data_IF_786171080873
#
_entry.id   IF_786171080873
#
_cell.length_a   1.000
_cell.length_b   1.000
_cell.length_c   1.000
_cell.angle_alpha   90.00
_cell.angle_beta   90.00
_cell.angle_gamma   90.00
#
_symmetry.space_group_name_H-M   'P 1'
#
loop_
_entity.id
_entity.type
_entity.pdbx_description
1 polymer ?
#
# COMPACT_ATOMS: atom_id res chain seq x y z
N UNK A 1 -9.24 0.00 -10.79
CA UNK A 1 -8.23 -0.76 -9.38
C UNK A 1 -8.04 -1.92 -9.36
N UNK A 2 -8.77 -2.47 -10.29
CA UNK A 2 -9.17 -4.47 -9.08
C UNK A 2 -7.50 -5.00 -9.04
N UNK A 3 -6.34 -4.83 -10.37
CA UNK A 3 -5.19 -5.47 -10.17
C UNK A 3 -4.17 -4.37 -8.81
N UNK A 4 -4.59 -3.24 -9.21
CA UNK A 4 -3.91 -2.23 -8.35
C UNK A 4 -4.00 -2.63 -6.74
N UNK A 5 -5.44 -2.34 -6.26
CA UNK A 5 -5.91 -3.69 -4.99
C UNK A 5 -5.78 -4.67 -4.68
N UNK A 6 -5.48 -5.39 -5.54
CA UNK A 6 -4.69 -6.86 -5.70
C UNK A 6 -2.86 -7.07 -5.02
N UNK A 7 -2.55 -6.08 -4.92
CA UNK A 7 -1.44 -5.44 -4.94
C UNK A 7 -0.20 -5.67 -6.03
N UNK A 8 -0.49 -5.96 -6.98
CA UNK A 8 0.08 -5.44 -8.52
C UNK A 8 0.00 -4.36 -9.02
N UNK A 9 0.56 -3.53 -8.23
CA UNK A 9 0.59 -2.04 -8.43
C UNK A 9 1.26 -1.62 -9.31
N UNK A 10 2.44 -1.89 -10.10
CA UNK A 10 2.86 -1.30 -11.44
C UNK A 10 1.70 -2.05 -12.46
N UNK A 11 1.71 -2.80 -12.37
CA UNK A 11 0.20 -3.31 -13.71
C UNK A 11 -0.96 -2.41 -13.93
N UNK A 12 -1.72 -2.22 -12.37
CA UNK A 12 -2.39 -1.72 -11.81
C UNK A 12 -2.04 -0.34 -12.94
N UNK A 13 -1.18 -0.03 -12.50
CA UNK A 13 -0.94 1.81 -12.94
C UNK A 13 -1.16 1.83 -14.31
N UNK A 14 -0.34 0.98 -14.96
CA UNK A 14 0.21 0.68 -16.50
C UNK A 14 -1.75 0.87 -16.94
N UNK A 15 -2.42 0.11 -16.50
CA UNK A 15 -3.67 -0.44 -17.30
C UNK A 15 -4.63 1.28 -17.08
N UNK A 16 -4.46 1.90 -15.67
CA UNK A 16 -5.15 2.96 -15.55
C UNK A 16 -4.57 4.18 -16.52
N UNK A 17 -2.91 4.52 -16.99
CA UNK A 17 -2.21 5.20 -18.08
C UNK A 17 -3.30 4.49 -18.99
N UNK A 18 -3.38 4.03 -19.83
CA UNK A 18 -3.86 3.48 -20.88
C UNK A 18 -5.14 3.60 -20.92
N UNK A 19 -6.08 3.55 -19.71
CA UNK A 19 -7.47 3.93 -20.13
C UNK A 19 -7.37 5.63 -19.57
N UNK A 20 -6.72 5.91 -19.51
CA UNK A 20 -6.70 7.71 -19.65
C UNK A 20 -6.32 8.09 -20.71
N UNK A 21 -5.21 7.61 -21.24
CA UNK A 21 -4.78 7.34 -22.74
C UNK A 21 -5.68 7.65 -23.76
N UNK A 22 -7.17 7.13 -23.75
CA UNK A 22 -7.84 6.69 -24.16
C UNK A 22 -8.52 7.59 -24.21
N UNK A 23 -9.33 8.21 -23.09
CA UNK A 23 -10.54 8.95 -22.42
C UNK A 23 -9.70 9.73 -21.39
N UNK A 24 -8.94 11.22 -21.72
CA UNK A 24 -8.19 12.25 -21.41
C UNK A 24 -9.60 13.09 -20.71
N UNK A 25 -10.48 13.68 -20.89
CA UNK A 25 -11.55 14.20 -20.07
C UNK A 25 -11.89 13.30 -19.39
N UNK A 26 -12.01 12.26 -19.18
CA UNK A 26 -12.33 11.51 -17.86
C UNK A 26 -12.09 12.01 -16.98
N UNK A 27 -12.73 12.61 -15.84
CA UNK A 27 -12.09 13.45 -14.76
C UNK A 27 -12.45 11.86 -13.48
N UNK A 28 -13.09 11.26 -13.60
CA UNK A 28 -12.73 10.09 -12.27
C UNK A 28 -11.66 9.58 -12.89
N UNK A 29 -11.04 8.69 -14.09
CA UNK A 29 -9.75 8.18 -14.41
C UNK A 29 -8.65 8.84 -14.23
N UNK A 30 -8.65 10.33 -14.46
CA UNK A 30 -7.73 11.51 -13.98
C UNK A 30 -7.46 10.98 -12.13
N UNK A 31 -8.46 11.34 -11.53
CA UNK A 31 -8.25 11.09 -10.47
C UNK A 31 -8.23 10.01 -9.74
N UNK A 32 -8.54 9.00 -9.88
CA UNK A 32 -7.85 7.31 -9.73
C UNK A 32 -6.40 7.41 -9.76
N UNK A 33 -6.13 7.58 -11.41
CA UNK A 33 -5.13 7.71 -11.69
C UNK A 33 -3.93 8.41 -10.77
N UNK A 34 -4.06 9.85 -10.54
CA UNK A 34 -3.32 10.44 -9.48
C UNK A 34 -3.39 9.84 -8.26
N UNK A 35 -4.25 9.23 -7.39
CA UNK A 35 -4.35 8.93 -6.26
C UNK A 35 -3.30 7.64 -6.38
N UNK A 36 -3.64 6.71 -7.55
CA UNK A 36 -2.71 5.46 -7.19
C UNK A 36 -1.22 5.80 -7.53
N UNK A 37 -1.11 6.98 -8.07
CA UNK A 37 0.48 7.28 -8.74
C UNK A 37 1.09 7.78 -7.37
N UNK A 38 0.01 8.44 -6.47
CA UNK A 38 0.55 9.54 -4.97
C UNK A 38 0.88 7.68 -4.26
N UNK A 39 -0.36 7.20 -3.25
CA UNK A 39 0.05 5.69 -2.87
C UNK A 39 1.10 4.98 -3.33
N UNK A 40 1.17 4.60 -4.83
CA UNK A 40 2.78 4.21 -5.05
C UNK A 40 3.92 4.58 -4.61
N UNK A 41 3.99 5.93 -4.97
CA UNK A 41 5.10 6.64 -5.29
C UNK A 41 5.32 6.55 -3.36
N UNK A 42 4.32 6.62 -2.51
CA UNK A 42 4.95 6.29 -1.09
C UNK A 42 5.54 5.16 -0.96
N UNK A 43 4.66 4.05 -1.38
CA UNK A 43 4.80 2.58 -1.17
C UNK A 43 6.56 2.41 -1.72
N UNK A 44 7.10 3.44 -3.00
CA UNK A 44 8.73 2.93 -3.33
C UNK A 44 9.41 3.80 -2.38
N UNK A 45 8.88 4.86 -1.70
CA UNK A 45 9.97 5.74 -0.92
C UNK A 45 9.96 4.69 0.49
N UNK A 46 8.82 4.58 1.07
CA UNK A 46 8.85 3.34 1.94
C UNK A 46 10.00 2.46 1.53
N UNK A 47 9.97 1.54 0.53
CA UNK A 47 10.64 0.54 0.56
C UNK A 47 12.22 0.95 0.35
N UNK A 48 12.16 2.13 -0.57
CA UNK A 48 13.65 2.79 -0.65
C UNK A 48 14.30 3.16 1.04
N UNK A 49 13.46 3.38 1.85
CA UNK A 49 14.07 4.14 3.17
C UNK A 49 14.52 2.60 4.05
N UNK A 50 13.87 1.78 4.12
CA UNK A 50 13.75 0.03 4.56
C UNK A 50 15.26 -0.23 4.22
N UNK A 51 15.40 -0.41 2.62
CA UNK A 51 16.94 -0.56 2.20
C UNK A 51 17.90 0.44 2.63
N UNK A 52 17.57 1.57 2.97
CA UNK A 52 19.00 2.48 3.67
C UNK A 52 18.92 2.34 4.87
N UNK A 53 18.19 2.25 5.71
CA UNK A 53 18.24 2.20 7.31
C UNK A 53 17.88 2.54 7.51
N UNK A 54 16.89 3.49 7.07
CA UNK A 54 15.93 4.67 7.97
C UNK A 54 14.48 4.30 8.06
N UNK A 55 14.19 3.75 8.69
CA UNK A 55 13.10 2.34 9.29
C UNK A 55 11.62 3.21 9.65
N UNK A 56 12.04 4.62 10.50
CA UNK A 56 11.15 5.62 11.31
C UNK A 56 10.44 6.30 9.84
N UNK A 57 11.27 6.77 9.02
CA UNK A 57 10.59 6.97 7.88
C UNK A 57 9.82 6.28 7.00
N UNK A 58 10.34 4.94 6.63
CA UNK A 58 9.67 4.03 6.06
C UNK A 58 7.88 3.85 6.79
N UNK A 59 8.28 3.95 7.73
CA UNK A 59 6.78 4.04 8.31
C UNK A 59 5.95 5.31 8.48
N UNK A 60 6.39 6.09 8.47
CA UNK A 60 6.13 7.30 7.88
C UNK A 60 5.13 7.45 6.18
N UNK A 61 6.10 6.69 5.49
CA UNK A 61 5.81 6.87 4.16
C UNK A 61 4.25 5.20 3.77
N UNK A 62 4.68 4.43 4.45
CA UNK A 62 3.93 3.35 4.34
C UNK A 62 2.70 4.02 4.80
N UNK A 63 2.61 4.66 6.24
CA UNK A 63 1.42 5.21 6.99
C UNK A 63 0.55 6.21 5.85
N UNK A 64 1.51 7.01 5.24
CA UNK A 64 1.38 7.96 4.19
C UNK A 64 0.15 7.28 3.48
N UNK A 65 0.84 6.29 2.71
CA UNK A 65 -0.04 5.32 1.68
C UNK A 65 -1.47 4.47 1.88
N UNK A 66 -1.24 4.33 3.22
CA UNK A 66 -2.82 3.44 3.90
C UNK A 66 -3.61 4.91 4.54
N UNK A 67 -2.98 6.39 4.45
CA UNK A 67 -3.80 7.22 4.57
C UNK A 67 -5.61 7.18 3.53
N UNK A 68 -5.08 7.30 2.15
CA UNK A 68 -5.94 7.29 1.46
C UNK A 68 -7.08 5.85 1.33
N UNK A 69 -7.89 5.84 2.34
CA UNK A 69 -8.74 4.75 2.49
C UNK A 69 -9.61 3.98 1.63
N UNK A 70 -10.46 6.05 0.65
CA UNK A 70 -10.96 5.37 -0.64
C UNK A 70 -10.52 4.63 -1.49
N UNK A 71 -8.68 4.60 -1.69
CA UNK A 71 -8.06 4.15 -2.51
C UNK A 71 -7.61 2.82 -2.46
N UNK A 72 -7.32 2.69 -1.23
CA UNK A 72 -6.85 1.38 -0.74
C UNK A 72 -7.56 1.11 0.87
N UNK A 73 -8.52 0.17 0.43
CA UNK A 73 -9.45 0.06 1.65
C UNK A 73 -8.83 -0.67 2.03
N UNK A 74 -9.23 -0.95 3.44
CA UNK A 74 -8.68 -2.18 4.88
C UNK A 74 -8.95 -3.46 4.24
N UNK A 75 -9.89 -4.14 3.92
CA UNK A 75 -10.12 -5.45 3.51
C UNK A 75 -9.48 -5.81 1.70
N UNK A 76 -8.70 -4.62 1.65
CA UNK A 76 -7.66 -5.19 0.10
C UNK A 76 -6.26 -5.94 0.17
N UNK A 77 -5.95 -6.52 -0.42
CA UNK A 77 -4.59 -7.34 -0.77
C UNK A 77 -3.58 -6.57 -0.24
N UNK A 78 -3.85 -5.35 -0.95
CA UNK A 78 -2.65 -4.08 -1.51
C UNK A 78 -2.23 -3.66 0.02
N UNK A 79 -3.90 -3.00 0.70
CA UNK A 79 -3.75 -2.67 2.29
C UNK A 79 -3.19 -3.59 3.64
N UNK A 80 -3.28 -4.74 3.61
CA UNK A 80 -2.51 -5.60 4.18
C UNK A 80 -1.11 -6.06 3.79
N UNK A 81 -0.62 -6.22 2.34
CA UNK A 81 0.86 -5.97 2.05
C UNK A 81 1.41 -4.67 2.58
N UNK A 82 0.76 -3.43 2.59
CA UNK A 82 1.23 -2.15 2.94
C UNK A 82 1.49 -2.44 4.74
N UNK A 83 0.39 -2.98 5.02
CA UNK A 83 0.28 -3.53 6.96
C UNK A 83 2.01 -4.49 6.83
N UNK A 84 2.30 -5.32 6.35
CA UNK A 84 3.23 -6.24 6.34
C UNK A 84 4.47 -5.59 6.25
N UNK A 85 4.71 -4.51 5.13
CA UNK A 85 5.83 -3.67 5.21
C UNK A 85 6.17 -2.69 6.34
N UNK A 86 5.13 -2.44 6.56
CA UNK A 86 5.18 -1.44 7.60
C UNK A 86 5.62 -2.25 9.18
N UNK A 87 4.98 -2.97 9.25
CA UNK A 87 5.34 -4.23 10.18
C UNK A 87 6.73 -4.39 10.34
N UNK A 88 7.48 -4.68 9.10
CA UNK A 88 9.04 -5.04 9.34
C UNK A 88 9.34 -3.95 9.52
N UNK A 89 9.34 -2.85 8.85
CA UNK A 89 9.71 -1.66 9.00
C UNK A 89 10.16 -1.00 10.74
N UNK A 90 8.92 -1.28 11.49
CA UNK A 90 8.59 -1.86 12.73
C UNK A 90 9.66 -2.49 13.47
N UNK A 91 9.82 -3.87 13.41
CA UNK A 91 10.62 -4.63 13.77
C UNK A 91 12.15 -4.45 13.56
N UNK A 92 12.55 -4.02 12.21
CA UNK A 92 13.68 -3.15 11.77
C UNK A 92 14.22 -2.11 12.84
N UNK A 93 13.40 -1.23 13.32
CA UNK A 93 13.57 -0.07 14.06
C UNK A 93 13.22 -1.23 15.51
N UNK A 94 13.09 -1.91 16.51
CA UNK A 94 13.07 -2.52 17.15
C UNK A 94 11.80 -1.90 18.18
N UNK A 95 10.27 -1.79 17.72
CA UNK A 95 9.54 -1.10 18.00
C UNK A 95 8.28 -2.32 17.74
N UNK A 96 8.52 -3.17 18.70
CA UNK A 96 8.08 -4.76 18.29
C UNK A 96 6.25 -4.74 18.93
N UNK A 97 6.17 -3.44 19.72
CA UNK A 97 4.66 -3.51 20.19
C UNK A 97 3.93 -3.07 18.75
N UNK A 98 4.10 -2.23 17.97
CA UNK A 98 3.62 -2.01 16.47
C UNK A 98 3.73 -2.65 15.81
N UNK A 99 5.01 -3.47 15.44
CA UNK A 99 4.98 -4.64 14.33
C UNK A 99 3.57 -5.83 14.54
N UNK A 100 3.82 -6.07 15.78
CA UNK A 100 2.96 -6.97 16.45
C UNK A 100 1.50 -6.72 16.11
N UNK A 101 0.68 -5.62 16.40
CA UNK A 101 -0.17 -5.19 16.14
C UNK A 101 -0.62 -5.32 15.00
N UNK A 102 0.29 -4.83 13.60
CA UNK A 102 0.09 -4.44 12.62
C UNK A 102 0.00 -5.63 11.88
N UNK A 103 0.69 -6.80 12.19
CA UNK A 103 1.08 -8.21 12.31
C UNK A 103 -0.84 -8.85 11.91
N UNK A 104 -0.75 -8.56 13.34
CA UNK A 104 -2.65 -8.99 13.94
C UNK A 104 -3.72 -8.39 13.69
N UNK A 105 -3.89 -7.25 13.21
CA UNK A 105 -4.97 -6.53 12.46
C UNK A 105 -4.83 -7.28 10.76
N UNK A 106 -3.77 -7.77 10.27
CA UNK A 106 -3.59 -8.17 8.70
C UNK A 106 -4.09 -9.67 8.93
N UNK A 107 -3.71 -10.74 9.95
CA UNK A 107 -4.47 -11.78 10.33
C UNK A 107 -6.02 -11.62 10.57
N UNK A 108 -6.50 -10.96 11.10
CA UNK A 108 -7.51 -10.82 11.83
C UNK A 108 -8.50 -10.14 10.43
N UNK A 109 -8.12 -9.50 9.42
CA UNK A 109 -8.75 -8.62 8.19
C UNK A 109 -8.44 -9.97 6.95
N UNK A 110 -7.96 -11.39 7.21
CA UNK A 110 -7.52 -12.51 6.01
C UNK A 110 -7.88 -13.23 7.00
N UNK A 111 -9.67 -13.92 7.11
CA UNK A 111 -9.69 -15.19 7.76
C UNK A 111 -8.81 -16.61 7.34
N UNK A 112 -8.82 -16.66 5.76
CA UNK A 112 -7.84 -17.61 5.22
C UNK A 112 -6.54 -18.18 5.75
N UNK A 113 -5.71 -17.07 6.08
CA UNK A 113 -4.36 -17.35 6.53
C UNK A 113 -4.83 -18.22 8.25
N UNK A 114 -6.05 -18.20 9.04
CA UNK A 114 -6.18 -18.33 10.15
C UNK A 114 -5.79 -19.81 10.45
N UNK A 115 -5.89 -20.70 9.57
CA UNK A 115 -5.76 -22.41 9.24
C UNK A 115 -4.58 -22.82 9.81
N UNK A 116 -4.04 -23.39 10.75
CA UNK A 116 -3.30 -23.85 10.41
C UNK A 116 -3.48 -25.52 9.79
#
# INVERSE_FOLDING_TARGET
AILYLAGETEKGLHLLQDAYARDKENKPIKQELQQCHRTHTSLAKGRSCVKRGRYMEAVEHFTAAMKEKTLVPEKTPLFAMVRCERAEAWMLSQNFIQALKDCEDVIASQPENATA
#
